data_IF_044797014403
#
_entry.id   IF_044797014403
#
_cell.length_a   1.000
_cell.length_b   1.000
_cell.length_c   1.000
_cell.angle_alpha   90.00
_cell.angle_beta   90.00
_cell.angle_gamma   90.00
#
_symmetry.space_group_name_H-M   'P 1'
#
loop_
_entity.id
_entity.type
_entity.pdbx_description
1 polymer ?
#
# COMPACT_ATOMS: atom_id res chain seq x y z
N UNK A 1 -0.08 9.37 -17.57
CA UNK A 1 -0.54 9.68 -16.40
C UNK A 1 -0.28 8.93 -15.33
N UNK A 2 0.16 9.40 -14.30
CA UNK A 2 -0.58 8.74 -13.32
C UNK A 2 -1.69 9.14 -12.43
N UNK A 3 -2.22 8.80 -12.24
CA UNK A 3 -3.91 9.23 -11.33
C UNK A 3 -3.66 9.02 -9.78
N UNK A 4 -2.28 7.82 -9.47
CA UNK A 4 -2.36 7.86 -8.28
C UNK A 4 -0.61 8.32 -7.06
N UNK A 5 -1.10 8.71 -6.32
CA UNK A 5 0.29 9.20 -5.78
C UNK A 5 1.19 8.51 -5.75
N UNK A 6 2.54 8.58 -5.86
CA UNK A 6 3.69 7.74 -5.19
C UNK A 6 3.67 7.30 -4.13
N UNK A 7 2.81 8.25 -3.16
CA UNK A 7 2.75 7.27 -1.49
C UNK A 7 1.61 6.64 -1.84
N UNK A 8 0.85 6.84 -2.46
CA UNK A 8 -0.25 5.36 -2.77
C UNK A 8 0.28 4.35 -2.80
N UNK A 9 1.06 4.43 -4.48
CA UNK A 9 1.69 3.34 -4.89
C UNK A 9 2.45 2.97 -4.05
N UNK A 10 3.50 3.43 -2.88
CA UNK A 10 4.04 2.75 -2.15
C UNK A 10 3.07 1.90 -1.08
N UNK A 11 2.22 2.67 -0.84
CA UNK A 11 1.80 1.67 0.55
C UNK A 11 1.00 0.33 -0.34
N UNK A 12 0.83 0.22 -1.49
CA UNK A 12 0.15 -0.66 -2.21
C UNK A 12 1.83 -1.83 -2.31
N UNK A 13 2.82 -1.29 -2.88
CA UNK A 13 3.93 -2.14 -2.68
C UNK A 13 3.77 -2.46 -1.21
N UNK A 14 4.16 -1.87 -0.66
CA UNK A 14 4.22 -2.24 0.85
C UNK A 14 3.45 -3.44 1.80
N UNK A 15 2.30 -3.20 1.07
CA UNK A 15 1.28 -3.95 1.44
C UNK A 15 1.78 -5.62 1.05
N UNK A 16 2.46 -5.51 -0.39
CA UNK A 16 2.85 -6.51 -1.21
C UNK A 16 3.88 -7.26 -1.06
N UNK A 17 4.59 -6.39 -0.52
CA UNK A 17 5.80 -6.84 0.23
C UNK A 17 5.48 -7.61 1.71
N UNK A 18 5.19 -7.41 2.53
CA UNK A 18 4.60 -8.05 3.69
C UNK A 18 3.91 -9.33 3.44
N UNK A 19 3.10 -9.18 2.26
CA UNK A 19 2.09 -10.23 1.87
C UNK A 19 2.84 -11.59 1.67
N UNK A 20 4.23 -11.22 1.04
CA UNK A 20 5.04 -11.59 0.23
C UNK A 20 6.08 -12.65 1.49
N UNK A 21 6.41 -11.71 2.52
CA UNK A 21 7.63 -11.62 3.12
C UNK A 21 7.42 -12.55 4.90
N UNK A 22 5.92 -11.94 5.61
CA UNK A 22 5.64 -12.20 6.88
C UNK A 22 5.09 -13.24 7.63
N UNK A 23 6.01 -14.57 6.76
CA UNK A 23 6.13 -15.98 7.08
C UNK A 23 7.13 -16.55 6.76
N UNK A 24 8.11 -16.48 7.81
CA UNK A 24 7.40 -16.90 9.61
C UNK A 24 7.33 -15.97 10.31
N UNK A 25 7.65 -15.14 10.19
CA UNK A 25 7.90 -14.04 11.13
C UNK A 25 7.19 -12.67 10.29
N UNK A 26 6.67 -12.12 11.92
CA UNK A 26 6.48 -10.35 10.79
C UNK A 26 7.59 -9.84 10.18
N UNK A 27 7.55 -8.39 9.11
CA UNK A 27 8.38 -7.92 8.40
C UNK A 27 8.04 -6.46 9.13
N UNK A 28 9.66 -6.32 9.78
CA UNK A 28 9.88 -5.03 10.39
C UNK A 28 10.05 -4.32 9.32
N UNK A 29 9.53 -2.40 10.18
CA UNK A 29 9.35 -1.64 8.82
C UNK A 29 10.48 -1.47 8.86
N UNK A 30 11.56 -1.13 9.45
CA UNK A 30 13.01 -1.21 9.03
C UNK A 30 13.52 -1.90 7.72
N UNK A 31 13.37 -3.55 7.62
CA UNK A 31 13.83 -4.05 6.77
C UNK A 31 12.83 -3.82 5.10
N UNK A 32 11.47 -3.22 5.37
CA UNK A 32 10.46 -3.18 4.80
C UNK A 32 11.51 -1.60 3.78
N UNK A 33 11.60 -0.32 4.56
CA UNK A 33 12.20 0.68 4.35
C UNK A 33 13.47 -0.15 3.60
N UNK A 34 14.51 -1.04 3.77
CA UNK A 34 16.06 -0.88 2.86
C UNK A 34 15.11 -1.36 1.76
N UNK A 35 14.20 -2.66 1.94
CA UNK A 35 14.04 -3.18 0.50
C UNK A 35 13.30 -2.37 -0.33
N UNK A 36 12.91 -0.74 -0.26
CA UNK A 36 12.47 0.35 -1.21
C UNK A 36 13.22 1.26 -1.05
N UNK A 37 14.08 1.10 -0.46
CA UNK A 37 15.39 2.05 -0.80
C UNK A 37 14.67 3.85 0.11
N UNK A 38 13.84 3.45 0.74
CA UNK A 38 13.25 4.76 1.75
C UNK A 38 13.87 5.21 3.27
N UNK A 39 13.40 6.48 3.66
CA UNK A 39 13.55 6.55 5.37
C UNK A 39 12.57 5.93 6.26
N UNK A 40 12.94 5.11 7.01
CA UNK A 40 11.76 4.37 7.70
C UNK A 40 10.63 5.44 8.12
N UNK A 41 11.06 6.50 8.46
CA UNK A 41 9.72 7.55 9.37
C UNK A 41 8.74 7.78 7.92
N UNK A 42 8.84 7.70 6.84
CA UNK A 42 8.10 8.19 5.85
C UNK A 42 7.06 6.86 6.12
N UNK A 43 7.59 6.03 5.71
CA UNK A 43 6.84 4.62 5.94
C UNK A 43 6.28 3.89 7.16
N UNK A 44 6.82 4.17 8.20
CA UNK A 44 5.62 4.19 9.58
C UNK A 44 4.66 4.77 9.71
N UNK A 45 4.28 6.10 9.00
CA UNK A 45 3.51 6.57 9.67
C UNK A 45 2.24 5.72 8.53
N UNK A 46 2.65 5.97 7.20
CA UNK A 46 1.90 5.16 6.33
C UNK A 46 1.54 3.42 6.72
N UNK A 47 2.20 2.63 7.30
CA UNK A 47 2.27 1.15 7.94
C UNK A 47 0.97 1.62 8.85
N UNK A 48 1.10 2.47 9.67
CA UNK A 48 0.02 2.81 10.94
C UNK A 48 -1.48 2.82 10.82
N UNK A 49 -1.19 3.51 9.52
CA UNK A 49 -2.46 4.41 8.69
C UNK A 49 -3.02 3.35 8.24
N UNK A 50 -2.44 2.14 7.56
CA UNK A 50 -2.99 0.27 7.16
C UNK A 50 -3.24 -0.29 8.34
N UNK A 51 -2.50 0.14 9.43
CA UNK A 51 -3.31 -0.78 10.55
C UNK A 51 -4.47 -0.15 10.93
N UNK A 52 -4.74 1.32 11.08
CA UNK A 52 -5.98 1.86 11.88
C UNK A 52 -7.18 1.11 10.69
N UNK A 53 -7.20 1.25 9.37
CA UNK A 53 -8.06 0.52 8.58
C UNK A 53 -8.39 -1.01 8.73
N UNK A 54 -7.59 -1.49 9.57
CA UNK A 54 -7.42 -3.38 9.56
C UNK A 54 -6.77 -3.95 8.20
N UNK A 55 -6.35 -3.49 7.30
CA UNK A 55 -5.34 -3.75 6.19
C UNK A 55 -4.05 -4.60 7.04
N UNK A 56 -3.37 -4.06 7.87
CA UNK A 56 -2.61 -4.84 8.63
C UNK A 56 -2.58 -4.66 9.93
N UNK A 57 -1.66 -5.67 10.49
CA UNK A 57 -1.82 -5.57 11.92
C UNK A 57 -0.17 -5.59 12.59
N UNK A 58 -0.12 -4.82 14.04
CA UNK A 58 1.50 -4.64 14.17
C UNK A 58 1.47 -6.31 15.43
N UNK A 59 3.00 -6.60 15.44
CA UNK A 59 3.30 -7.85 16.16
C UNK A 59 4.23 -6.81 16.99
N UNK A 60 4.05 -6.93 18.32
CA UNK A 60 5.12 -6.60 19.26
C UNK A 60 6.06 -7.47 19.69
N UNK A 61 7.97 -6.64 19.78
CA UNK A 61 8.66 -7.33 19.91
C UNK A 61 9.88 -7.50 19.41
N UNK A 62 10.81 -7.91 19.79
CA UNK A 62 11.80 -8.10 19.20
C UNK A 62 12.33 -8.74 18.11
N UNK A 63 10.99 -9.86 17.67
CA UNK A 63 11.07 -10.02 16.22
C UNK A 63 9.33 -9.65 15.80
N UNK A 64 9.36 -8.57 16.02
CA UNK A 64 8.31 -7.37 15.74
C UNK A 64 8.20 -7.00 14.31
N UNK A 65 6.67 -6.72 14.07
CA UNK A 65 6.76 -5.87 12.50
C UNK A 65 5.30 -5.70 12.44
N UNK A 66 5.12 -5.87 11.10
CA UNK A 66 3.65 -6.01 10.20
C UNK A 66 3.41 -7.10 9.54
N UNK A 67 2.23 -7.59 9.60
CA UNK A 67 2.05 -8.46 8.86
C UNK A 67 0.05 -8.05 8.54
N UNK A 68 -0.31 -9.09 7.44
CA UNK A 68 -1.44 -8.74 7.14
C UNK A 68 -2.80 -9.15 7.92
N UNK A 69 -3.86 -8.15 8.16
CA UNK A 69 -4.70 -8.05 8.79
C UNK A 69 -6.04 -9.52 8.51
N UNK A 70 -6.10 -9.43 7.22
CA UNK A 70 -6.90 -10.39 6.15
C UNK A 70 -6.09 -11.22 5.21
N UNK A 71 -7.16 -11.64 4.98
CA UNK A 71 -6.76 -12.55 3.60
C UNK A 71 -5.82 -11.80 2.39
N UNK A 72 -5.06 -12.13 1.94
CA UNK A 72 -4.49 -11.09 0.63
C UNK A 72 -5.49 -11.18 -0.79
N UNK A 73 -6.12 -11.87 -1.20
CA UNK A 73 -7.63 -11.92 -1.78
C UNK A 73 -9.08 -10.87 -1.56
N UNK A 74 -9.07 -10.86 -0.15
CA UNK A 74 -10.16 -9.78 0.46
C UNK A 74 -9.23 -8.35 0.55
N UNK A 75 -8.28 -8.21 0.18
CA UNK A 75 -7.85 -6.75 0.51
C UNK A 75 -7.57 -6.41 -0.96
N UNK A 76 -7.56 -5.09 -1.35
CA UNK A 76 -7.75 -4.98 -3.18
C UNK A 76 -6.65 -3.10 -3.07
N UNK A 77 -5.92 -2.82 -3.99
CA UNK A 77 -5.58 -2.09 -4.10
C UNK A 77 -6.22 -0.50 -4.05
N UNK A 78 -7.32 -0.57 -4.51
CA UNK A 78 -8.43 0.57 -3.87
C UNK A 78 -8.73 0.42 -2.62
N UNK A 79 -8.49 -0.60 -1.67
CA UNK A 79 -8.50 -0.36 -0.31
C UNK A 79 -7.30 0.53 0.85
N UNK A 80 -6.33 0.02 -0.34
CA UNK A 80 -4.88 0.70 0.16
C UNK A 80 -4.95 1.87 0.05
N UNK A 81 -5.40 2.18 -1.62
CA UNK A 81 -5.00 3.87 -1.92
C UNK A 81 -6.42 4.45 -1.38
N UNK A 82 -7.48 4.31 -0.56
CA UNK A 82 -8.41 4.80 0.34
C UNK A 82 -7.36 5.31 1.45
N UNK A 83 -6.98 4.34 2.05
CA UNK A 83 -6.07 4.45 3.42
C UNK A 83 -4.79 5.36 3.37
N UNK A 84 -4.29 5.32 2.38
CA UNK A 84 -3.24 6.80 2.09
C UNK A 84 -3.38 7.49 1.59
N UNK A 85 -4.64 8.01 0.87
CA UNK A 85 -5.33 9.24 0.28
C UNK A 85 -6.06 9.76 2.23
N UNK A 86 -6.25 9.34 2.69
CA UNK A 86 -7.22 9.79 3.74
C UNK A 86 -5.95 10.49 4.66
N UNK A 87 -4.92 9.23 4.99
CA UNK A 87 -3.43 10.13 5.97
C UNK A 87 -2.48 10.87 5.50
N UNK A 88 -2.77 10.98 3.90
CA UNK A 88 -2.25 12.31 3.23
C UNK A 88 -3.13 13.76 3.38
N UNK A 89 -4.41 13.53 3.50
CA UNK A 89 -5.64 14.63 3.83
C UNK A 89 -5.34 14.88 5.36
N UNK A 90 -5.01 14.07 6.08
CA UNK A 90 -5.08 14.35 7.88
C UNK A 90 -4.11 14.97 8.08
N UNK A 91 -2.80 15.12 7.41
CA UNK A 91 -1.53 15.66 7.20
C UNK A 91 -1.47 17.10 6.88
N UNK A 92 -2.84 17.86 6.50
CA UNK A 92 -2.79 19.11 6.44
C UNK A 92 -2.15 20.03 5.28
N UNK A 93 -2.63 19.52 3.92
CA UNK A 93 -1.85 20.23 2.65
C UNK A 93 -2.88 21.39 3.40
N UNK A 94 -2.58 22.70 2.57
CA UNK A 94 -2.67 23.90 3.53
C UNK A 94 -3.73 24.41 2.26
N UNK A 95 -4.95 25.70 2.35
CA UNK A 95 -5.93 25.82 2.21
C UNK A 95 -6.25 25.62 0.63
N UNK A 96 -7.68 24.79 0.60
CA UNK A 96 -7.86 24.68 -1.01
C UNK A 96 -8.35 25.87 -1.59
N UNK A 97 -8.00 25.75 -2.83
CA UNK A 97 -8.84 27.24 -3.63
C UNK A 97 -10.03 26.56 -3.68
N UNK A 98 -10.98 27.85 -3.02
CA UNK A 98 -12.69 27.73 -2.93
C UNK A 98 -12.98 28.71 -3.90
N UNK A 99 -13.77 28.37 -4.89
CA UNK A 99 -14.65 29.23 -5.94
C UNK A 99 -16.17 28.18 -5.80
N UNK A 100 -16.96 29.17 -6.22
CA UNK A 100 -18.49 28.94 -6.84
C UNK A 100 -18.32 27.32 -7.79
N UNK A 101 -17.42 27.95 -8.53
CA UNK A 101 -17.27 26.87 -10.00
C UNK A 101 -17.15 25.73 -9.57
N UNK A 102 -16.00 25.52 -8.63
CA UNK A 102 -14.95 24.41 -8.29
C UNK A 102 -15.87 23.67 -7.13
N UNK A 103 -16.86 24.39 -6.11
CA UNK A 103 -16.81 23.74 -5.32
C UNK A 103 -18.58 22.99 -5.84
N UNK A 104 -19.18 23.44 -6.57
CA UNK A 104 -20.79 23.12 -7.23
C UNK A 104 -20.58 22.68 -8.65
N UNK A 105 -19.90 22.78 -9.53
CA UNK A 105 -19.05 21.88 -10.57
C UNK A 105 -18.30 21.08 -10.82
N UNK A 106 -17.46 21.78 -10.68
CA UNK A 106 -15.87 20.93 -11.12
C UNK A 106 -15.70 19.79 -9.94
N UNK A 107 -15.57 19.97 -8.80
CA UNK A 107 -15.34 19.28 -7.56
C UNK A 107 -16.39 17.63 -7.59
N UNK A 108 -17.66 17.98 -7.52
CA UNK A 108 -18.42 16.97 -8.22
C UNK A 108 -18.60 16.06 -9.23
N UNK A 109 -18.14 16.49 -10.46
CA UNK A 109 -17.29 15.64 -11.38
C UNK A 109 -16.23 15.20 -11.50
N UNK A 110 -15.12 16.07 -10.84
CA UNK A 110 -13.84 15.14 -10.17
C UNK A 110 -13.94 14.29 -9.46
N UNK A 111 -14.56 14.27 -8.65
CA UNK A 111 -14.71 13.29 -7.39
C UNK A 111 -15.94 11.80 -8.25
N UNK A 112 -16.31 11.91 -8.72
CA UNK A 112 -17.01 11.20 -9.82
C UNK A 112 -16.41 10.39 -10.28
N UNK A 113 -15.58 11.39 -11.13
CA UNK A 113 -14.55 10.15 -11.79
C UNK A 113 -13.55 9.39 -11.11
N UNK A 114 -12.77 10.19 -9.40
CA UNK A 114 -12.27 9.96 -9.06
C UNK A 114 -12.79 8.19 -7.87
N UNK A 115 -13.88 8.57 -7.78
CA UNK A 115 -14.59 7.06 -7.60
C UNK A 115 -14.48 6.01 -8.49
N UNK A 116 -14.74 6.41 -9.73
CA UNK A 116 -15.05 5.41 -10.83
C UNK A 116 -13.35 4.88 -10.93
N UNK A 117 -12.91 5.53 -11.09
CA UNK A 117 -10.63 5.14 -10.67
C UNK A 117 -10.44 4.22 -9.40
N UNK A 118 -11.19 4.61 -8.35
CA UNK A 118 -11.21 3.92 -7.27
C UNK A 118 -11.77 2.37 -7.11
N UNK A 119 -12.62 2.47 -8.00
CA UNK A 119 -13.43 1.39 -8.28
C UNK A 119 -12.95 0.38 -9.16
N UNK A 120 -12.21 0.56 -10.47
CA UNK A 120 -11.09 -0.03 -10.85
C UNK A 120 -10.35 -0.67 -10.36
N UNK A 121 -9.73 -0.09 -9.60
CA UNK A 121 -8.64 -0.17 -8.40
C UNK A 121 -8.99 -1.59 -7.49
N UNK A 122 -9.93 -1.10 -7.06
CA UNK A 122 -10.95 -2.23 -5.95
C UNK A 122 -10.98 -4.06 -7.02
N UNK A 123 -11.41 -3.91 -7.98
CA UNK A 123 -10.77 -5.07 -9.17
C UNK A 123 -9.33 -5.78 -8.95
N UNK A 124 -8.78 -5.33 -7.98
CA UNK A 124 -7.17 -5.60 -8.41
C UNK A 124 -6.97 -6.00 -6.64
N UNK A 125 -7.12 -7.25 -6.64
CA UNK A 125 -6.26 -7.96 -5.34
C UNK A 125 -4.64 -7.95 -5.20
N UNK A 126 -4.31 -7.65 -3.79
CA UNK A 126 -3.35 -8.41 -3.30
C UNK A 126 -2.59 -9.54 -3.75
N UNK A 127 -3.88 -10.72 -3.75
CA UNK A 127 -3.46 -11.86 -4.33
C UNK A 127 -2.78 -12.00 -5.76
N UNK A 128 -3.41 -11.60 -6.73
CA UNK A 128 -2.75 -11.06 -8.02
C UNK A 128 -1.57 -10.37 -8.22
N UNK A 129 -1.42 -9.36 -7.23
CA UNK A 129 0.01 -8.23 -7.52
C UNK A 129 0.97 -9.19 -6.41
N UNK A 130 0.40 -10.33 -5.47
CA UNK A 130 1.76 -10.87 -4.86
C UNK A 130 1.71 -12.21 -6.54
N UNK A 131 0.87 -12.86 -7.07
CA UNK A 131 1.21 -13.65 -8.45
C UNK A 131 2.19 -13.11 -9.30
N UNK A 132 1.86 -11.98 -9.50
CA UNK A 132 2.52 -11.22 -10.55
C UNK A 132 3.99 -10.18 -10.02
N UNK A 133 4.16 -10.41 -8.76
CA UNK A 133 5.35 -10.46 -8.47
C UNK A 133 6.27 -12.06 -8.78
N UNK A 134 5.42 -12.66 -7.76
CA UNK A 134 6.20 -14.16 -8.24
C UNK A 134 6.57 -14.18 -9.90
N UNK A 135 5.85 -14.14 -10.50
CA UNK A 135 5.85 -14.58 -11.98
C UNK A 135 6.84 -13.73 -12.50
N UNK A 136 6.89 -12.32 -12.35
CA UNK A 136 8.28 -11.41 -13.09
C UNK A 136 9.34 -12.09 -12.09
N UNK A 137 9.50 -12.40 -10.96
CA UNK A 137 10.80 -12.78 -10.15
C UNK A 137 11.30 -11.28 -9.61
N UNK A 138 10.44 -10.34 -9.11
CA UNK A 138 10.78 -9.32 -8.49
C UNK A 138 11.59 -9.09 -7.48
N UNK A 139 11.22 -10.69 -6.50
CA UNK A 139 12.33 -10.67 -5.23
C UNK A 139 12.89 -12.26 -5.45
N UNK A 140 12.89 -12.66 -6.56
CA UNK A 140 13.49 -14.24 -6.91
C UNK A 140 14.65 -14.53 -7.62
N UNK A 141 15.44 -13.55 -7.78
CA UNK A 141 17.03 -14.03 -8.29
C UNK A 141 17.67 -14.70 -7.20
N UNK A 142 17.39 -14.44 -5.37
CA UNK A 142 17.84 -15.12 -4.40
C UNK A 142 17.09 -16.61 -4.02
N UNK A 143 15.94 -16.53 -4.83
CA UNK A 143 14.90 -17.71 -4.55
C UNK A 143 15.39 -19.12 -5.73
N UNK A 144 16.18 -18.74 -6.80
CA UNK A 144 16.48 -19.96 -7.79
C UNK A 144 18.07 -20.08 -7.45
N UNK A 145 18.88 -19.40 -7.08
CA UNK A 145 20.02 -19.88 -5.89
C UNK A 145 19.73 -20.69 -5.25
N UNK A 146 18.90 -20.66 -4.67
CA UNK A 146 18.15 -22.02 -3.18
C UNK A 146 17.62 -23.11 -3.80
N UNK A 147 17.36 -23.00 -5.31
CA UNK A 147 16.74 -24.62 -5.90
C UNK A 147 17.77 -25.57 -6.51
N UNK A 148 19.01 -24.75 -6.49
CA UNK A 148 19.94 -25.60 -7.65
C UNK A 148 21.02 -25.80 -6.69
N UNK A 149 20.87 -25.71 -4.84
CA UNK A 149 21.77 -26.22 -4.71
C UNK A 149 21.74 -27.62 -3.63
N UNK A 150 20.61 -28.07 -3.74
CA UNK A 150 20.06 -29.58 -3.69
C UNK A 150 20.91 -30.14 -4.64
#
# INVERSE_FOLDING_TARGET
>A
VILLSRRSQLAIAAVVDIALHARPSPVAAKLLAARHDLPPRHLETLLQALVRVGILKGVRGPRGGYELARERRRITAGDIARAAMQEAAEDGLGPTPHSRLIDEVVGPEVLRASQAFLEALDGITVEELCQRAQDEAVFGAARADVDFTI
#
